data_IF_090252612849
#
_entry.id   IF_090252612849
#
_cell.length_a   1.000
_cell.length_b   1.000
_cell.length_c   1.000
_cell.angle_alpha   90.00
_cell.angle_beta   90.00
_cell.angle_gamma   90.00
#
_symmetry.space_group_name_H-M   'P 1'
#
loop_
_entity.id
_entity.type
_entity.pdbx_description
1 polymer ?
#
# COMPACT_ATOMS: atom_id res chain seq x y z
N UNK A 1 6.82 -37.03 5.29
CA UNK A 1 8.15 -36.98 4.86
C UNK A 1 8.79 -36.41 6.35
N UNK A 2 9.72 -37.94 6.81
CA UNK A 2 10.37 -37.52 8.10
C UNK A 2 11.24 -36.29 8.07
N UNK A 3 11.35 -34.87 8.35
CA UNK A 3 12.57 -33.61 8.59
C UNK A 3 13.58 -34.31 9.72
N UNK A 4 13.58 -35.79 10.21
CA UNK A 4 14.73 -36.02 11.48
C UNK A 4 16.13 -35.38 11.10
N UNK A 5 17.02 -35.12 9.55
CA UNK A 5 18.15 -34.76 9.67
C UNK A 5 18.57 -33.63 9.91
N UNK A 6 17.59 -32.61 9.84
CA UNK A 6 17.75 -31.15 10.57
C UNK A 6 17.38 -31.09 11.91
N UNK A 7 16.19 -31.74 12.36
CA UNK A 7 15.75 -31.48 13.81
C UNK A 7 16.87 -32.40 14.67
N UNK A 8 17.49 -33.50 14.47
CA UNK A 8 18.86 -34.03 15.09
C UNK A 8 20.29 -33.26 15.39
N UNK A 9 20.43 -32.41 14.42
CA UNK A 9 21.49 -31.47 14.43
C UNK A 9 21.57 -29.94 14.43
N UNK A 10 20.84 -29.49 14.11
CA UNK A 10 20.43 -28.29 14.49
C UNK A 10 20.30 -27.06 15.72
N UNK A 11 20.87 -26.73 16.53
CA UNK A 11 20.40 -26.29 17.82
C UNK A 11 19.15 -25.13 17.71
N UNK A 12 19.44 -24.94 16.71
CA UNK A 12 18.05 -23.62 16.48
C UNK A 12 17.70 -23.31 14.81
N UNK A 13 15.98 -23.47 14.88
CA UNK A 13 15.71 -23.41 13.50
C UNK A 13 14.89 -22.51 13.44
N UNK A 14 15.36 -21.55 12.00
CA UNK A 14 14.33 -20.72 11.65
C UNK A 14 13.38 -21.23 10.39
N UNK A 15 12.04 -20.34 10.51
CA UNK A 15 11.05 -20.47 9.59
C UNK A 15 10.83 -19.59 8.99
N UNK A 16 11.52 -18.81 8.09
CA UNK A 16 11.11 -17.61 7.13
C UNK A 16 9.72 -17.84 6.37
N UNK A 17 8.48 -16.98 6.03
CA UNK A 17 7.35 -16.93 5.33
C UNK A 17 6.98 -15.83 4.90
N UNK A 18 6.30 -16.01 4.09
CA UNK A 18 5.30 -14.68 3.67
C UNK A 18 4.11 -14.56 4.41
N UNK A 19 3.51 -15.71 5.25
CA UNK A 19 2.18 -16.05 5.56
C UNK A 19 1.63 -14.69 6.14
N UNK A 20 0.95 -13.77 5.90
CA UNK A 20 0.02 -12.26 6.64
C UNK A 20 -0.97 -13.14 7.44
N UNK A 21 -1.03 -13.34 8.63
CA UNK A 21 -2.22 -13.63 9.21
C UNK A 21 -1.98 -12.80 10.41
N UNK A 22 -3.61 -12.78 11.11
CA UNK A 22 -3.86 -12.35 12.64
C UNK A 22 -2.70 -13.28 13.61
N UNK A 23 -1.95 -12.66 14.89
CA UNK A 23 -1.33 -13.26 15.20
C UNK A 23 -1.92 -14.87 16.32
N UNK A 24 -2.86 -14.90 16.19
CA UNK A 24 -4.11 -16.19 16.64
C UNK A 24 -3.65 -17.35 15.41
N UNK A 25 -3.83 -16.98 14.86
CA UNK A 25 -3.61 -17.69 13.66
C UNK A 25 -2.55 -18.23 13.00
N UNK A 26 -1.46 -17.36 13.49
CA UNK A 26 0.15 -17.66 12.97
C UNK A 26 0.30 -18.68 14.28
N UNK A 27 -0.29 -18.39 15.67
CA UNK A 27 0.39 -19.26 16.87
C UNK A 27 -0.54 -20.74 16.11
N UNK A 28 -1.35 -20.94 15.96
CA UNK A 28 -2.26 -22.12 15.53
C UNK A 28 -1.56 -22.87 14.82
N UNK A 29 -0.89 -22.54 13.44
CA UNK A 29 -0.17 -22.55 12.23
C UNK A 29 1.56 -23.31 13.17
N UNK A 30 1.88 -22.22 13.66
CA UNK A 30 3.50 -22.39 14.79
C UNK A 30 3.22 -23.37 15.40
N UNK A 31 1.94 -23.83 16.44
CA UNK A 31 2.10 -25.07 16.82
C UNK A 31 2.55 -26.45 16.53
N UNK A 32 2.35 -26.56 14.93
CA UNK A 32 2.53 -27.61 14.03
C UNK A 32 3.84 -27.70 13.96
N UNK A 33 4.55 -27.04 13.92
CA UNK A 33 6.11 -26.60 14.04
C UNK A 33 7.27 -26.61 14.93
N UNK A 34 6.58 -27.35 16.18
CA UNK A 34 7.09 -27.36 17.34
C UNK A 34 9.05 -27.69 17.82
N UNK A 35 9.64 -28.05 16.48
CA UNK A 35 10.96 -27.88 16.52
C UNK A 35 11.65 -26.74 15.77
N UNK A 36 10.83 -25.71 15.63
CA UNK A 36 11.04 -24.25 14.87
C UNK A 36 11.38 -23.26 16.42
N UNK A 37 12.36 -23.08 16.38
CA UNK A 37 12.99 -21.70 17.73
C UNK A 37 12.41 -20.57 17.34
N UNK A 38 12.52 -20.04 16.07
CA UNK A 38 12.14 -18.67 15.41
C UNK A 38 10.95 -19.18 14.69
N UNK A 39 10.15 -18.39 14.19
CA UNK A 39 8.79 -18.32 12.97
C UNK A 39 8.82 -17.02 12.65
N UNK A 40 9.09 -16.34 11.48
CA UNK A 40 8.99 -15.12 10.77
C UNK A 40 7.65 -14.98 10.03
N UNK A 41 6.52 -14.73 10.69
CA UNK A 41 5.12 -14.62 10.02
C UNK A 41 4.45 -13.76 10.64
N UNK A 42 3.27 -13.19 9.78
CA UNK A 42 2.11 -12.96 10.97
C UNK A 42 1.89 -11.18 9.96
N UNK A 43 1.15 -10.78 10.70
CA UNK A 43 0.63 -9.19 10.35
C UNK A 43 2.08 -9.06 10.69
N UNK A 44 1.93 -6.99 9.82
CA UNK A 44 3.08 -6.30 10.40
C UNK A 44 3.46 -5.65 11.70
N UNK A 45 4.37 -5.37 12.52
CA UNK A 45 4.74 -4.99 13.37
C UNK A 45 4.63 -2.92 13.30
N UNK A 46 4.22 -2.10 13.93
CA UNK A 46 4.47 -0.36 13.58
C UNK A 46 5.78 -0.96 13.35
N UNK A 47 5.95 0.45 12.60
CA UNK A 47 7.62 0.81 13.21
C UNK A 47 7.98 1.33 14.89
N UNK A 48 8.92 1.48 15.07
CA UNK A 48 9.42 1.33 16.62
C UNK A 48 8.61 0.42 17.43
N UNK A 49 7.71 -0.43 17.01
CA UNK A 49 7.52 -1.18 18.05
C UNK A 49 8.87 -2.18 18.84
N UNK A 50 8.92 -2.46 19.77
CA UNK A 50 9.67 -3.14 20.57
C UNK A 50 9.55 -3.71 21.43
N UNK A 51 9.72 -5.03 21.67
CA UNK A 51 9.54 -6.46 22.63
C UNK A 51 10.80 -7.14 23.15
N UNK A 52 11.10 -7.03 24.30
CA UNK A 52 11.93 -7.53 25.54
C UNK A 52 11.25 -8.86 26.35
N UNK A 53 11.91 -10.01 25.93
CA UNK A 53 11.36 -11.29 26.95
C UNK A 53 12.35 -11.84 27.53
N UNK A 54 12.38 -12.44 28.91
CA UNK A 54 13.71 -13.52 29.59
C UNK A 54 12.82 -14.65 30.20
N UNK A 55 14.00 -15.91 30.61
CA UNK A 55 13.26 -16.84 31.52
C UNK A 55 11.88 -17.19 30.75
N UNK A 56 10.95 -17.79 31.33
CA UNK A 56 9.40 -18.48 31.48
C UNK A 56 8.64 -17.81 30.04
N UNK A 57 8.67 -16.20 30.25
CA UNK A 57 8.00 -15.28 29.70
C UNK A 57 8.50 -15.89 27.87
N UNK A 58 9.89 -15.90 27.39
CA UNK A 58 10.11 -16.51 25.92
C UNK A 58 9.41 -18.08 25.56
N UNK A 59 8.55 -17.18 24.56
CA UNK A 59 7.47 -17.90 23.66
C UNK A 59 8.73 -19.19 22.79
N UNK A 60 7.84 -20.91 22.65
CA UNK A 60 8.10 -21.49 22.13
C UNK A 60 7.27 -22.49 21.15
N UNK A 61 7.25 -21.81 19.35
CA UNK A 61 8.73 -21.38 18.96
C UNK A 61 7.92 -19.95 19.30
N UNK A 62 8.84 -18.76 18.87
CA UNK A 62 9.46 -17.39 19.12
C UNK A 62 9.07 -16.99 17.97
N UNK A 63 7.13 -16.44 17.89
CA UNK A 63 6.87 -15.36 16.77
C UNK A 63 7.24 -14.39 16.87
N UNK A 64 7.92 -13.76 15.57
CA UNK A 64 8.60 -12.86 14.98
C UNK A 64 7.93 -11.81 14.15
N UNK A 65 6.99 -11.05 14.42
CA UNK A 65 5.85 -10.47 13.34
C UNK A 65 6.61 -9.38 12.00
N UNK A 66 5.64 -9.65 10.91
CA UNK A 66 6.99 -8.97 9.79
C UNK A 66 7.14 -7.53 9.72
N UNK A 67 8.53 -7.15 9.36
CA UNK A 67 8.18 -5.64 9.16
C UNK A 67 7.43 -4.92 8.36
N UNK A 68 7.07 -3.59 8.54
CA UNK A 68 6.48 -2.67 7.72
C UNK A 68 6.90 -2.81 6.28
N UNK A 69 5.53 -3.23 5.59
CA UNK A 69 5.66 -3.31 4.07
C UNK A 69 6.52 -2.06 3.48
N UNK A 70 7.03 -2.61 2.21
CA UNK A 70 7.62 -1.88 1.34
C UNK A 70 9.22 -0.82 1.83
N UNK A 71 9.27 -1.93 2.75
CA UNK A 71 10.89 -1.55 3.58
C UNK A 71 11.08 -0.64 4.56
N UNK A 72 10.01 -0.25 4.56
CA UNK A 72 9.94 1.31 5.99
C UNK A 72 10.07 0.95 7.14
N UNK A 73 10.80 -0.15 7.77
CA UNK A 73 11.35 -0.49 8.75
C UNK A 73 12.30 -1.71 8.92
N UNK A 74 13.07 -1.87 9.41
CA UNK A 74 13.94 -2.37 10.00
C UNK A 74 13.79 -3.55 10.99
N UNK A 75 13.32 -5.09 11.29
CA UNK A 75 13.50 -5.80 12.42
C UNK A 75 14.71 -5.63 12.78
N UNK A 76 15.44 -5.55 14.04
CA UNK A 76 16.49 -5.75 14.39
C UNK A 76 16.34 -6.98 16.05
N UNK A 77 16.51 -8.29 15.95
CA UNK A 77 16.25 -9.02 17.09
C UNK A 77 17.42 -9.48 17.29
N UNK A 78 18.01 -9.57 18.65
CA UNK A 78 18.80 -9.95 19.31
C UNK A 78 18.73 -11.05 20.18
N UNK A 79 19.41 -11.74 20.49
CA UNK A 79 18.89 -13.13 20.91
C UNK A 79 19.83 -14.59 21.79
N UNK A 80 19.74 -14.74 23.00
CA UNK A 80 20.80 -14.74 23.96
C UNK A 80 19.65 -16.30 23.95
N UNK A 81 20.83 -17.05 23.57
CA UNK A 81 20.78 -18.50 23.81
C UNK A 81 21.25 -19.19 25.41
N UNK A 82 20.86 -20.51 25.33
CA UNK A 82 21.25 -21.46 26.54
C UNK A 82 22.44 -22.37 25.98
N UNK A 83 23.65 -22.47 26.82
CA UNK A 83 24.48 -23.87 26.48
C UNK A 83 23.96 -24.91 25.73
N UNK A 84 23.12 -25.25 25.94
CA UNK A 84 21.83 -26.35 25.35
C UNK A 84 21.14 -25.84 24.12
N UNK A 85 21.15 -24.53 23.91
CA UNK A 85 20.84 -23.85 21.98
C UNK A 85 19.03 -23.79 22.58
N UNK A 86 18.53 -23.72 23.43
CA UNK A 86 17.27 -22.82 23.88
C UNK A 86 16.92 -21.47 23.70
N UNK A 87 16.43 -20.75 23.27
CA UNK A 87 16.23 -19.26 23.28
C UNK A 87 16.21 -19.18 25.27
N UNK A 88 16.71 -18.25 26.16
CA UNK A 88 16.42 -17.86 27.22
C UNK A 88 16.12 -16.26 27.48
N UNK A 89 16.69 -15.45 26.40
CA UNK A 89 16.05 -13.95 26.20
C UNK A 89 16.25 -13.70 24.96
N UNK A 90 15.14 -12.60 24.90
CA UNK A 90 15.55 -11.99 22.97
C UNK A 90 14.74 -10.25 23.42
N UNK A 91 15.35 -10.00 22.19
CA UNK A 91 15.43 -8.27 22.46
C UNK A 91 15.05 -8.22 21.05
N UNK A 92 13.03 -7.66 20.95
CA UNK A 92 13.08 -7.22 18.95
C UNK A 92 13.08 -6.14 18.72
N UNK A 93 13.39 -4.97 18.03
CA UNK A 93 13.23 -3.56 17.82
C UNK A 93 12.75 -3.53 16.42
N UNK A 94 11.76 -2.57 16.34
CA UNK A 94 11.78 -2.55 14.87
C UNK A 94 12.24 -0.37 14.37
N UNK A 95 13.49 -0.83 13.82
CA UNK A 95 13.86 0.64 13.36
C UNK A 95 12.73 1.10 12.11
N UNK A 96 12.21 2.47 12.41
CA UNK A 96 11.35 3.33 11.84
C UNK A 96 12.29 3.79 10.52
N UNK A 97 13.14 3.61 9.46
CA UNK A 97 13.73 3.83 8.05
C UNK A 97 12.84 5.26 7.67
N UNK A 98 12.89 6.48 8.24
CA UNK A 98 12.58 8.18 8.03
C UNK A 98 13.60 8.54 7.87
N UNK A 99 13.74 9.98 7.68
CA UNK A 99 14.30 10.63 7.10
C UNK A 99 15.09 11.32 8.40
N UNK A 100 15.55 10.44 9.51
CA UNK A 100 16.45 10.74 10.06
C UNK A 100 17.42 9.36 10.29
N UNK A 101 17.06 8.39 9.41
CA UNK A 101 17.86 7.51 8.75
C UNK A 101 18.85 8.50 7.52
N UNK A 102 19.96 8.34 7.85
CA UNK A 102 20.42 9.06 6.84
C UNK A 102 21.05 7.78 5.39
N UNK A 103 20.79 8.03 4.40
CA UNK A 103 20.84 7.01 3.35
C UNK A 103 22.26 6.50 3.04
N UNK A 104 22.90 5.59 3.19
CA UNK A 104 23.95 5.01 2.06
C UNK A 104 24.23 5.60 1.25
N UNK A 105 25.34 6.33 0.92
CA UNK A 105 25.92 7.09 -0.16
C UNK A 105 25.96 6.38 -1.33
N UNK A 106 26.36 5.53 -1.41
CA UNK A 106 26.79 4.55 -2.41
C UNK A 106 25.33 3.80 -2.64
N UNK A 107 24.48 3.47 -1.98
CA UNK A 107 22.82 3.17 -2.37
C UNK A 107 21.99 3.89 -3.03
N UNK A 108 22.18 5.37 -2.73
CA UNK A 108 21.58 6.30 -2.61
C UNK A 108 22.24 6.52 -4.65
N UNK A 109 23.03 6.85 -4.61
CA UNK A 109 23.69 6.92 -6.13
C UNK A 109 23.35 5.63 -7.32
N UNK A 110 23.18 4.10 -6.43
CA UNK A 110 23.11 3.04 -7.06
C UNK A 110 21.43 3.53 -7.40
N UNK A 111 20.75 3.77 -6.77
CA UNK A 111 19.60 3.89 -6.78
C UNK A 111 19.13 5.50 -7.66
N UNK A 112 19.93 6.29 -7.74
CA UNK A 112 19.68 7.54 -9.02
C UNK A 112 19.95 7.03 -10.57
N UNK A 113 21.41 5.65 -10.31
CA UNK A 113 21.38 5.70 -11.81
C UNK A 113 20.66 4.65 -12.17
N UNK A 114 19.63 3.84 -11.00
CA UNK A 114 18.37 2.76 -11.77
C UNK A 114 17.52 3.48 -11.76
N UNK A 115 16.84 4.82 -11.37
CA UNK A 115 16.10 5.66 -11.73
C UNK A 115 16.48 6.20 -13.39
N UNK A 116 17.69 6.58 -12.94
CA UNK A 116 17.76 7.70 -14.41
C UNK A 116 18.02 6.33 -15.57
N UNK A 117 18.07 4.93 -15.38
CA UNK A 117 17.72 3.70 -16.50
C UNK A 117 16.29 3.78 -17.07
N UNK A 118 15.79 3.54 -15.98
CA UNK A 118 14.34 3.86 -15.89
C UNK A 118 13.55 5.05 -16.76
N UNK A 119 13.94 5.80 -16.54
CA UNK A 119 13.62 6.84 -17.40
C UNK A 119 13.88 7.12 -19.08
N UNK A 120 15.33 6.17 -19.10
CA UNK A 120 16.13 5.97 -20.46
C UNK A 120 14.94 4.88 -21.69
N UNK A 121 13.76 4.27 -20.66
CA UNK A 121 13.69 2.69 -20.88
C UNK A 121 12.55 3.28 -21.97
N UNK A 122 12.51 2.25 -23.16
CA UNK A 122 11.82 2.77 -24.21
C UNK A 122 10.49 3.00 -24.08
N UNK A 123 9.52 3.81 -24.78
CA UNK A 123 8.16 4.20 -24.36
C UNK A 123 7.00 3.34 -24.88
N UNK A 124 7.58 2.29 -25.82
CA UNK A 124 6.52 1.40 -26.18
C UNK A 124 5.73 0.33 -25.52
N UNK A 125 5.15 0.46 -24.33
CA UNK A 125 3.85 0.14 -23.59
C UNK A 125 2.48 0.63 -24.13
N UNK A 126 1.55 -0.21 -24.40
CA UNK A 126 0.43 0.00 -25.17
C UNK A 126 0.13 0.97 -24.17
N UNK A 127 -1.02 1.99 -24.78
CA UNK A 127 -2.01 3.06 -24.14
C UNK A 127 -2.52 2.30 -22.98
N UNK A 128 -2.73 2.18 -21.68
CA UNK A 128 -3.06 1.51 -20.51
C UNK A 128 -4.68 2.40 -20.96
N UNK A 129 -5.16 1.44 -21.66
CA UNK A 129 -7.08 1.62 -21.67
C UNK A 129 -7.29 1.92 -20.09
N UNK A 130 -7.53 3.13 -19.89
CA UNK A 130 -8.55 3.41 -18.76
C UNK A 130 -9.72 3.16 -18.89
N UNK A 131 -10.35 1.91 -19.14
CA UNK A 131 -11.60 1.53 -19.08
C UNK A 131 -12.23 2.03 -18.18
N UNK A 132 -13.17 3.14 -18.11
CA UNK A 132 -14.12 3.03 -17.50
C UNK A 132 -13.88 4.21 -16.82
N UNK A 133 -12.60 5.06 -16.99
CA UNK A 133 -12.02 6.34 -16.19
C UNK A 133 -12.01 7.46 -17.09
N UNK A 134 -12.35 8.33 -16.59
CA UNK A 134 -12.88 9.63 -17.31
C UNK A 134 -11.70 10.88 -16.84
N UNK A 135 -11.47 10.86 -15.89
CA UNK A 135 -10.44 12.54 -15.14
C UNK A 135 -11.48 13.23 -14.29
N UNK A 136 -10.92 13.39 -13.13
CA UNK A 136 -11.85 14.59 -12.34
C UNK A 136 -12.37 15.81 -13.07
N UNK A 137 -11.85 16.00 -14.26
CA UNK A 137 -12.24 17.37 -15.07
C UNK A 137 -13.45 17.00 -15.62
N UNK A 138 -13.63 15.81 -15.92
CA UNK A 138 -15.18 15.24 -16.64
C UNK A 138 -16.05 15.83 -15.86
N UNK A 139 -16.26 15.85 -13.96
CA UNK A 139 -17.26 15.75 -13.34
C UNK A 139 -17.41 17.43 -13.33
N UNK A 140 -16.44 17.95 -13.56
CA UNK A 140 -16.60 19.81 -12.94
C UNK A 140 -17.75 20.27 -13.78
N UNK A 141 -18.30 20.25 -14.93
CA UNK A 141 -19.56 20.89 -15.57
C UNK A 141 -20.64 20.31 -15.22
N UNK A 142 -21.14 19.66 -14.29
CA UNK A 142 -22.60 18.82 -13.31
C UNK A 142 -22.11 18.83 -12.17
N UNK A 143 -20.91 19.14 -11.78
CA UNK A 143 -20.22 19.09 -10.24
C UNK A 143 -19.27 19.92 -9.87
N UNK A 144 -19.80 21.28 -10.50
CA UNK A 144 -18.76 22.22 -9.58
C UNK A 144 -18.42 22.67 -8.70
N UNK A 145 -19.23 22.96 -7.75
CA UNK A 145 -18.92 22.85 -6.36
C UNK A 145 -18.07 21.63 -6.01
N UNK A 146 -18.62 20.57 -5.49
CA UNK A 146 -17.68 19.21 -5.55
C UNK A 146 -16.32 19.33 -5.69
N UNK A 147 -16.50 20.35 -7.19
CA UNK A 147 -14.74 19.70 -7.73
C UNK A 147 -13.71 20.74 -7.40
N UNK A 148 -14.40 21.94 -6.91
CA UNK A 148 -13.97 23.30 -6.45
C UNK A 148 -13.56 23.13 -5.27
N UNK A 149 -14.34 22.29 -4.58
CA UNK A 149 -13.47 21.87 -3.18
C UNK A 149 -12.32 21.19 -2.98
N UNK A 150 -12.52 19.84 -3.91
CA UNK A 150 -11.53 19.07 -4.01
C UNK A 150 -10.45 19.20 -4.48
N UNK A 151 -10.48 20.50 -5.51
CA UNK A 151 -9.28 21.11 -6.15
C UNK A 151 -7.87 21.84 -4.94
N UNK A 152 -9.19 22.12 -4.11
CA UNK A 152 -8.18 22.93 -2.08
C UNK A 152 -7.57 21.78 -1.61
N UNK A 153 -8.20 20.72 -1.63
CA UNK A 153 -7.56 19.50 -0.55
C UNK A 153 -5.96 19.03 -1.25
N UNK A 154 -5.33 18.23 -0.50
CA UNK A 154 -4.25 17.52 -0.60
C UNK A 154 -4.15 16.16 -1.45
N UNK A 155 -5.76 15.82 -1.79
CA UNK A 155 -5.45 14.80 -2.48
C UNK A 155 -5.66 15.32 -4.45
N UNK A 156 -5.96 16.60 -4.62
CA UNK A 156 -6.23 17.20 -5.86
C UNK A 156 -4.57 17.23 -6.06
N UNK A 157 -3.50 17.83 -5.24
CA UNK A 157 -2.12 18.28 -5.22
C UNK A 157 -0.95 16.62 -4.75
N UNK A 158 -1.74 15.80 -4.69
CA UNK A 158 -1.22 14.37 -4.34
C UNK A 158 0.19 14.06 -5.86
N UNK A 159 -0.06 14.08 -6.93
CA UNK A 159 0.74 13.95 -7.85
C UNK A 159 2.17 14.94 -7.88
N UNK A 160 1.68 16.37 -7.11
CA UNK A 160 2.71 17.25 -7.02
C UNK A 160 3.29 17.48 -5.73
N UNK A 161 2.96 16.13 -4.61
CA UNK A 161 4.63 15.79 -3.74
C UNK A 161 5.54 15.06 -4.77
N UNK A 162 4.86 14.11 -5.26
CA UNK A 162 6.09 13.05 -5.94
C UNK A 162 7.02 14.18 -6.97
N UNK A 163 6.30 14.95 -7.64
CA UNK A 163 7.49 16.14 -8.39
C UNK A 163 8.04 16.78 -7.50
N UNK A 164 7.87 17.01 -6.45
CA UNK A 164 8.69 17.75 -5.78
C UNK A 164 10.04 17.17 -4.98
N UNK A 165 9.92 15.83 -4.80
CA UNK A 165 11.00 14.82 -4.65
C UNK A 165 11.37 13.71 -5.56
N UNK A 166 11.21 14.30 -6.38
CA UNK A 166 11.66 13.33 -8.05
C UNK A 166 11.43 11.89 -8.02
N UNK A 167 10.26 11.31 -7.13
CA UNK A 167 9.65 10.03 -7.47
C UNK A 167 8.39 9.54 -8.08
N UNK A 168 8.05 10.38 -9.27
CA UNK A 168 7.11 10.20 -10.32
C UNK A 168 7.08 8.91 -10.92
N UNK A 169 8.09 8.13 -10.97
CA UNK A 169 8.72 7.16 -11.44
C UNK A 169 8.38 5.32 -11.01
N UNK A 170 8.30 6.18 -9.16
CA UNK A 170 8.41 4.99 -8.61
C UNK A 170 7.06 3.84 -8.29
N UNK A 171 7.19 3.35 -8.76
CA UNK A 171 5.94 2.22 -9.07
C UNK A 171 4.91 1.41 -7.74
N UNK A 172 5.49 2.15 -6.65
CA UNK A 172 5.26 2.00 -5.21
C UNK A 172 4.16 3.10 -5.06
N UNK A 173 4.87 4.20 -5.39
CA UNK A 173 3.71 5.76 -5.22
C UNK A 173 2.68 5.89 -6.03
N UNK A 174 2.48 5.47 -7.79
CA UNK A 174 1.78 5.49 -8.47
C UNK A 174 0.09 5.18 -8.23
N UNK A 175 -0.10 3.75 -7.02
CA UNK A 175 -1.40 3.05 -7.05
C UNK A 175 -2.25 3.92 -5.83
N UNK A 176 -1.58 5.09 -5.21
CA UNK A 176 -1.99 5.85 -4.26
C UNK A 176 -1.74 7.47 -4.86
N UNK A 177 -1.19 7.95 -5.78
CA UNK A 177 -0.92 9.24 -6.52
C UNK A 177 -1.49 9.62 -7.92
N UNK A 178 -1.99 8.40 -8.52
CA UNK A 178 -2.67 8.63 -9.72
C UNK A 178 -4.19 7.59 -9.44
N UNK A 179 -4.80 8.40 -10.03
CA UNK A 179 -6.49 8.28 -10.41
C UNK A 179 -6.46 7.16 -11.32
N UNK A 180 -7.35 6.14 -11.16
CA UNK A 180 -7.52 4.83 -11.76
C UNK A 180 -6.34 4.07 -12.39
N UNK A 181 -5.07 3.70 -11.34
CA UNK A 181 -3.96 2.72 -11.72
C UNK A 181 -4.01 2.50 -10.20
N UNK A 182 -5.11 1.53 -9.58
CA UNK A 182 -4.58 1.33 -8.24
C UNK A 182 -4.32 -0.47 -8.67
N UNK A 183 -3.14 -0.99 -8.33
CA UNK A 183 -2.66 -2.21 -8.63
C UNK A 183 -1.72 -2.88 -9.76
N UNK A 184 -1.32 -1.46 -10.04
CA UNK A 184 0.04 -1.59 -11.40
C UNK A 184 1.16 -1.56 -10.08
N UNK A 185 2.40 -2.80 -11.53
CA UNK A 185 3.60 -2.85 -10.79
C UNK A 185 4.37 -1.37 -11.44
N UNK A 186 3.78 -0.83 -12.27
CA UNK A 186 4.90 0.32 -12.71
C UNK A 186 4.34 0.81 -13.66
N UNK A 187 4.15 2.37 -14.29
CA UNK A 187 3.81 3.06 -14.81
C UNK A 187 5.46 4.45 -15.26
N UNK A 188 5.54 4.66 -15.98
CA UNK A 188 6.18 5.58 -16.75
C UNK A 188 5.53 6.74 -16.13
N UNK A 189 6.16 8.01 -16.02
CA UNK A 189 5.88 9.67 -15.32
C UNK A 189 4.74 9.68 -16.70
N UNK A 190 5.63 9.53 -18.10
CA UNK A 190 4.89 10.33 -19.55
C UNK A 190 3.74 9.35 -19.72
N UNK A 191 2.99 7.72 -19.38
CA UNK A 191 2.65 7.58 -19.34
C UNK A 191 0.90 7.57 -18.73
N UNK A 192 1.36 8.86 -17.53
CA UNK A 192 0.78 9.11 -16.55
C UNK A 192 -0.47 10.51 -17.43
N UNK A 193 -1.58 10.02 -17.51
CA UNK A 193 -2.54 11.45 -18.88
C UNK A 193 -2.44 12.76 -17.42
N UNK A 194 -2.24 14.10 -17.60
CA UNK A 194 -2.58 15.10 -16.94
C UNK A 194 -3.83 14.97 -16.07
N UNK A 195 -4.59 14.61 -16.58
CA UNK A 195 -6.22 14.27 -16.02
C UNK A 195 -6.68 13.20 -15.08
N UNK A 196 -5.47 12.71 -14.58
CA UNK A 196 -5.37 11.13 -13.48
C UNK A 196 -4.67 11.86 -12.59
N UNK A 197 -3.64 12.48 -12.69
CA UNK A 197 -2.42 13.02 -11.76
C UNK A 197 -3.22 13.73 -10.29
N UNK A 198 -2.92 12.60 -9.59
CA UNK A 198 -3.51 13.46 -7.91
C UNK A 198 -4.70 11.93 -7.55
N UNK A 199 -5.39 11.98 -6.54
CA UNK A 199 -6.03 11.17 -5.82
C UNK A 199 -7.58 12.09 -5.79
N UNK A 200 -8.17 11.35 -7.36
CA UNK A 200 -9.35 12.39 -7.96
C UNK A 200 -10.48 11.64 -7.62
N UNK A 201 -11.63 12.21 -7.98
CA UNK A 201 -13.17 12.04 -8.04
C UNK A 201 -13.60 10.23 -7.91
N UNK A 202 -12.62 10.12 -9.04
CA UNK A 202 -12.99 8.16 -9.55
C UNK A 202 -11.93 7.72 -8.29
N UNK A 203 -11.37 7.97 -7.30
CA UNK A 203 -10.59 7.26 -6.88
C UNK A 203 -10.90 6.80 -5.64
N UNK A 204 -11.93 7.88 -5.70
CA UNK A 204 -13.60 7.05 -3.88
C UNK A 204 -14.51 6.98 -4.39
N UNK A 205 -15.48 7.57 -6.13
CA UNK A 205 -16.35 7.10 -6.39
C UNK A 205 -16.18 6.50 -7.20
N UNK A 206 -15.43 5.80 -7.67
CA UNK A 206 -15.31 4.82 -9.04
C UNK A 206 -15.20 5.16 -10.33
N UNK A 207 -15.25 4.58 -11.21
CA UNK A 207 -14.95 5.17 -12.85
C UNK A 207 -16.33 5.63 -13.53
N UNK A 208 -15.86 6.90 -13.93
CA UNK A 208 -17.31 8.06 -14.16
C UNK A 208 -17.75 7.93 -15.66
N UNK A 209 -17.02 6.94 -16.45
CA UNK A 209 -17.45 7.21 -17.98
C UNK A 209 -19.01 6.68 -17.98
N UNK A 210 -19.34 5.31 -17.37
CA UNK A 210 -20.94 5.09 -17.61
C UNK A 210 -21.87 5.91 -17.21
N UNK A 211 -21.42 6.39 -16.08
CA UNK A 211 -22.06 7.42 -15.20
C UNK A 211 -22.09 8.64 -16.04
N UNK A 212 -21.83 9.59 -16.90
CA UNK A 212 -21.55 10.75 -17.79
C UNK A 212 -22.34 10.12 -18.84
N UNK A 213 -22.04 8.95 -19.46
CA UNK A 213 -23.03 7.96 -20.33
C UNK A 213 -24.36 8.35 -20.11
N UNK A 214 -24.76 7.97 -19.19
CA UNK A 214 -25.88 7.37 -18.60
C UNK A 214 -26.66 9.28 -18.54
N UNK A 215 -26.34 9.64 -17.92
CA UNK A 215 -27.11 11.16 -17.20
C UNK A 215 -26.84 11.97 -18.30
N UNK A 216 -26.04 12.23 -19.66
CA UNK A 216 -25.86 12.68 -20.51
C UNK A 216 -27.52 12.23 -21.21
N UNK A 217 -27.37 10.57 -21.77
CA UNK A 217 -28.63 10.15 -22.27
C UNK A 217 -29.94 10.72 -21.70
N UNK A 218 -30.26 10.93 -20.11
CA UNK A 218 -31.23 10.82 -19.41
C UNK A 218 -31.96 12.09 -19.58
N UNK A 219 -30.61 13.25 -19.75
CA UNK A 219 -31.05 14.71 -19.71
C UNK A 219 -30.88 15.10 -21.24
N UNK A 220 -31.09 14.32 -22.42
CA UNK A 220 -31.95 14.13 -23.52
C UNK A 220 -30.47 15.08 -24.64
N UNK A 221 -29.61 14.23 -24.04
CA UNK A 221 -28.11 14.96 -24.76
C UNK A 221 -27.51 14.03 -25.73
N UNK A 222 -26.79 14.55 -26.98
CA UNK A 222 -26.79 13.48 -28.15
C UNK A 222 -25.63 12.78 -28.13
N UNK A 223 -25.14 11.39 -27.59
CA UNK A 223 -24.70 10.62 -27.43
C UNK A 223 -24.37 9.78 -28.77
N UNK A 224 -23.24 10.18 -29.04
CA UNK A 224 -22.57 8.64 -30.40
C UNK A 224 -22.70 7.19 -28.85
N UNK A 225 -23.63 6.44 -29.25
CA UNK A 225 -23.82 5.04 -28.72
C UNK A 225 -25.23 4.54 -28.30
N UNK A 226 -24.92 3.18 -28.43
CA UNK A 226 -26.96 2.69 -27.81
C UNK A 226 -26.96 2.99 -26.87
N UNK A 227 -28.32 3.03 -26.48
CA UNK A 227 -28.75 3.56 -24.97
C UNK A 227 -28.71 2.02 -23.98
N UNK A 228 -27.79 3.19 -22.77
CA UNK A 228 -27.88 3.24 -21.13
C UNK A 228 -29.06 2.40 -21.19
N UNK A 229 -29.76 1.15 -20.66
CA UNK A 229 -30.97 0.79 -20.06
C UNK A 229 -31.30 1.76 -19.17
N UNK A 230 -33.09 1.54 -19.40
CA UNK A 230 -33.51 2.26 -18.00
C UNK A 230 -32.92 1.50 -16.87
N UNK A 231 -32.94 0.16 -16.80
CA UNK A 231 -32.66 0.00 -15.13
C UNK A 231 -30.94 -0.54 -15.21
N UNK A 232 -30.04 0.62 -15.64
CA UNK A 232 -28.97 0.79 -15.48
C UNK A 232 -28.61 1.21 -13.74
N UNK A 233 -28.01 0.63 -13.51
CA UNK A 233 -27.44 1.07 -12.17
C UNK A 233 -26.31 1.93 -11.91
N UNK A 234 -26.26 2.77 -11.81
CA UNK A 234 -25.02 4.10 -11.64
C UNK A 234 -24.07 3.63 -11.00
N UNK A 235 -22.55 3.54 -11.56
CA UNK A 235 -21.91 2.69 -10.74
C UNK A 235 -20.57 3.85 -9.99
N UNK A 236 -20.76 5.16 -9.88
CA UNK A 236 -20.61 5.68 -8.98
C UNK A 236 -21.32 5.42 -7.66
N UNK A 237 -20.57 5.55 -6.73
CA UNK A 237 -20.37 5.10 -5.08
C UNK A 237 -20.09 6.60 -4.33
N UNK A 238 -21.77 7.05 -4.29
CA UNK A 238 -22.04 8.48 -3.92
C UNK A 238 -21.26 8.80 -2.36
N UNK A 239 -21.06 7.66 -1.35
CA UNK A 239 -20.40 7.70 0.13
C UNK A 239 -19.99 6.61 -0.12
N UNK A 240 -18.64 6.39 -0.86
CA UNK A 240 -17.30 5.28 -0.41
C UNK A 240 -17.21 5.21 1.21
N UNK A 241 -17.00 3.76 1.81
CA UNK A 241 -16.74 3.22 2.81
C UNK A 241 -15.52 3.55 3.21
N UNK A 242 -15.09 3.27 4.35
CA UNK A 242 -13.61 3.67 5.05
C UNK A 242 -13.06 3.06 4.48
N UNK A 243 -13.05 1.67 4.20
CA UNK A 243 -12.39 0.77 3.44
C UNK A 243 -11.57 1.72 2.12
N UNK A 244 -12.37 2.36 1.50
CA UNK A 244 -11.44 3.41 0.53
C UNK A 244 -10.43 4.07 0.67
N UNK A 245 -10.26 4.70 1.66
CA UNK A 245 -9.40 5.27 2.31
C UNK A 245 -8.36 5.02 2.89
N UNK A 246 -8.63 3.44 3.20
CA UNK A 246 -7.31 2.78 3.76
C UNK A 246 -6.83 1.79 2.93
N UNK A 247 -6.80 1.99 1.64
CA UNK A 247 -6.17 1.51 0.34
C UNK A 247 -4.96 2.47 0.11
N UNK A 248 -5.04 3.79 0.78
CA UNK A 248 -3.74 4.48 0.69
C UNK A 248 -3.94 4.58 1.86
N UNK A 249 -4.54 5.11 2.74
CA UNK A 249 -4.20 5.91 4.89
C UNK A 249 -4.10 4.42 5.01
N UNK A 250 -2.99 3.85 5.37
CA UNK A 250 -2.51 2.42 5.80
C UNK A 250 -1.03 2.97 6.23
N UNK A 251 -0.66 2.49 7.52
CA UNK A 251 1.03 2.35 7.54
C UNK A 251 1.32 1.82 6.46
N UNK A 252 2.43 1.67 5.96
CA UNK A 252 3.34 2.68 6.48
C UNK A 252 3.22 4.52 5.55
N UNK A 253 1.72 4.62 4.78
CA UNK A 253 1.67 5.53 3.94
C UNK A 253 0.95 6.88 4.54
N UNK A 254 0.70 6.45 5.57
CA UNK A 254 0.01 7.73 6.71
C UNK A 254 -0.33 7.13 8.23
N UNK A 255 0.53 7.08 8.56
CA UNK A 255 0.83 6.76 10.43
C UNK A 255 -0.13 7.46 11.01
N UNK A 256 -1.13 7.14 12.04
CA UNK A 256 -2.75 7.57 12.60
C UNK A 256 -2.94 8.39 12.00
N UNK A 257 -3.25 8.10 10.73
CA UNK A 257 -4.66 7.96 10.09
C UNK A 257 -6.12 7.62 10.67
N UNK A 258 -6.96 8.67 10.71
CA UNK A 258 -8.20 8.53 11.74
C UNK A 258 -9.18 8.67 10.98
N UNK A 259 -9.72 7.91 10.39
CA UNK A 259 -10.94 8.19 9.67
C UNK A 259 -12.13 9.23 9.98
N UNK A 260 -12.58 8.89 11.15
CA UNK A 260 -13.78 10.10 11.56
C UNK A 260 -13.00 11.17 11.92
N UNK A 261 -12.32 11.41 11.99
CA UNK A 261 -11.12 13.04 12.18
C UNK A 261 -11.03 13.40 10.68
N UNK A 262 -10.89 12.67 9.84
CA UNK A 262 -10.25 13.28 8.88
C UNK A 262 -11.28 13.13 7.31
N UNK A 263 -12.31 12.83 7.57
CA UNK A 263 -13.76 12.73 7.15
C UNK A 263 -13.46 14.14 6.39
N UNK A 264 -14.03 14.74 7.25
CA UNK A 264 -14.99 16.08 7.23
C UNK A 264 -14.01 17.03 6.31
N UNK A 265 -12.33 16.70 6.19
CA UNK A 265 -11.73 17.23 5.14
C UNK A 265 -11.40 16.95 3.42
N UNK A 266 -12.69 16.16 3.90
CA UNK A 266 -12.67 15.88 1.91
C UNK A 266 -14.34 16.09 1.89
N UNK A 267 -15.32 15.31 2.69
CA UNK A 267 -16.63 15.30 2.49
C UNK A 267 -17.34 16.73 2.15
N UNK A 268 -17.38 16.20 0.88
CA UNK A 268 -18.41 17.45 0.02
C UNK A 268 -20.42 16.84 0.15
N UNK A 269 -20.83 18.18 0.49
CA UNK A 269 -22.66 17.82 0.65
C UNK A 269 -23.26 18.06 -1.29
#
# INVERSE_FOLDING_TARGET
>A
MRTTFVEDRAQIIFIVTDLSAPKSEVEIVGSRFGYASIIFAGASAPPNYTEEKSGADVPRPLIIPRAASWGRSLGVLDVHLSPSGGIISYKLQYVDLNDSVENDPMLARMTEDYLADIAKAPTGVPEIRHVGYTGSDSCRDCHGGQYEHWTETRHARAWTTLEEIGRTREATCIPCHVTGFTGLESIPERMVPYGFRGVGCESCHGPGENHIRYQTWKIGGLLLGEPISEDFEDPIVRIPPESTCTVCHRPPNDEGFVYRLKLDRIRHD
#
